data_IF_226871672847
#
_entry.id   IF_226871672847
#
_cell.length_a   1.000
_cell.length_b   1.000
_cell.length_c   1.000
_cell.angle_alpha   90.00
_cell.angle_beta   90.00
_cell.angle_gamma   90.00
#
_symmetry.space_group_name_H-M   'P 1'
#
loop_
_entity.id
_entity.type
_entity.pdbx_description
1 polymer ?
#
# COMPACT_ATOMS: atom_id res chain seq x y z
N UNK A 1 28.73 -33.30 -5.02
CA UNK A 1 29.44 -32.75 -6.51
C UNK A 1 29.47 -31.52 -5.82
N UNK A 2 30.83 -30.79 -5.15
CA UNK A 2 30.33 -29.29 -4.31
C UNK A 2 30.84 -28.61 -5.23
N UNK A 3 30.16 -27.48 -5.46
CA UNK A 3 30.77 -25.87 -6.04
C UNK A 3 30.65 -25.20 -5.14
N UNK A 4 32.00 -25.07 -4.31
CA UNK A 4 32.59 -23.63 -3.97
C UNK A 4 32.77 -22.44 -4.97
N UNK A 5 31.97 -21.71 -4.47
CA UNK A 5 33.31 -20.37 -5.56
C UNK A 5 33.25 -18.99 -3.70
N UNK A 6 34.68 -19.37 -3.55
CA UNK A 6 34.93 -18.07 -2.24
C UNK A 6 35.82 -17.07 -3.49
N UNK A 7 35.21 -15.82 -3.31
CA UNK A 7 35.59 -14.94 -3.81
C UNK A 7 35.59 -13.57 -2.56
N UNK A 8 37.12 -13.30 -2.18
CA UNK A 8 37.44 -12.55 -1.35
C UNK A 8 37.42 -11.02 -1.35
N UNK A 9 37.66 -10.47 -0.33
CA UNK A 9 37.31 -8.73 -0.23
C UNK A 9 37.27 -8.00 -1.13
N UNK A 10 36.65 -6.66 -0.49
CA UNK A 10 37.11 -5.74 -0.49
C UNK A 10 36.37 -4.63 0.97
N UNK A 11 37.26 -4.41 1.12
CA UNK A 11 37.30 -3.30 2.70
C UNK A 11 36.64 -1.91 2.60
N UNK A 12 36.28 -1.41 3.73
CA UNK A 12 35.47 -0.15 3.89
C UNK A 12 35.47 0.89 3.44
N UNK A 13 34.72 1.34 3.00
CA UNK A 13 34.24 3.10 3.04
C UNK A 13 33.30 3.36 3.60
N UNK A 14 34.02 4.09 4.92
CA UNK A 14 33.24 4.78 5.37
C UNK A 14 32.79 6.48 4.95
N UNK A 15 31.37 7.06 4.18
CA UNK A 15 30.81 7.94 4.46
C UNK A 15 30.01 8.22 5.48
N UNK A 16 30.34 9.20 6.48
CA UNK A 16 29.86 10.08 7.16
C UNK A 16 28.60 11.08 6.63
N UNK A 17 27.00 10.55 6.94
CA UNK A 17 26.50 11.33 6.11
C UNK A 17 25.15 11.67 7.41
N UNK A 18 25.10 12.62 7.59
CA UNK A 18 24.01 12.78 8.82
C UNK A 18 22.53 12.09 9.25
N UNK A 19 21.95 11.61 9.71
CA UNK A 19 20.51 11.46 10.32
C UNK A 19 19.87 12.21 9.92
N UNK A 20 18.61 12.10 8.60
CA UNK A 20 17.40 12.12 8.41
C UNK A 20 16.65 11.04 9.43
N UNK A 21 16.54 11.58 10.82
CA UNK A 21 15.66 10.93 11.54
C UNK A 21 14.02 11.46 10.35
N UNK A 22 13.60 9.18 9.63
CA UNK A 22 12.26 9.83 9.14
C UNK A 22 11.47 9.64 10.71
N UNK A 23 10.70 11.06 10.58
CA UNK A 23 10.02 11.01 12.08
C UNK A 23 8.86 9.92 11.71
N UNK A 24 8.37 9.73 13.13
CA UNK A 24 7.16 8.96 13.56
C UNK A 24 6.40 8.43 12.15
N UNK A 25 6.36 7.84 11.48
CA UNK A 25 5.63 7.28 10.71
C UNK A 25 4.27 7.20 11.54
N UNK A 26 3.31 8.46 11.12
CA UNK A 26 1.33 8.40 12.04
C UNK A 26 1.51 6.61 12.10
N UNK A 27 0.86 6.58 13.38
CA UNK A 27 0.40 5.29 13.31
C UNK A 27 -1.23 4.99 13.01
N UNK A 28 -1.30 6.07 11.97
CA UNK A 28 -2.19 5.24 10.16
C UNK A 28 -1.37 5.17 8.88
N UNK A 29 -2.14 4.57 8.56
CA UNK A 29 -1.88 4.86 6.61
C UNK A 29 -1.98 6.37 6.10
N UNK A 30 -1.47 6.78 5.62
CA UNK A 30 -2.02 8.40 5.22
C UNK A 30 -3.02 8.10 4.40
N UNK A 31 -3.37 7.13 4.76
CA UNK A 31 -5.33 7.32 3.60
C UNK A 31 -6.16 6.44 4.24
N UNK A 32 -5.87 6.45 5.81
CA UNK A 32 -7.07 5.88 6.19
C UNK A 32 -7.82 6.80 6.69
N UNK A 33 -9.23 6.41 6.28
CA UNK A 33 -10.14 7.87 6.64
C UNK A 33 -11.83 7.32 7.10
N UNK A 34 -12.22 7.62 8.33
CA UNK A 34 -13.29 7.60 8.41
C UNK A 34 -14.09 6.77 7.50
N UNK A 35 -14.52 5.76 8.24
CA UNK A 35 -15.99 4.95 7.14
C UNK A 35 -15.20 4.44 6.44
N UNK A 36 -14.32 4.62 6.11
CA UNK A 36 -13.18 3.99 5.14
C UNK A 36 -12.26 2.35 5.92
N UNK A 37 -12.38 1.46 5.12
CA UNK A 37 -11.25 0.87 5.04
C UNK A 37 -10.33 0.64 4.19
N UNK A 38 -8.79 0.70 4.45
CA UNK A 38 -7.56 0.77 3.42
C UNK A 38 -6.66 -0.02 3.68
N UNK A 39 -6.20 -0.58 2.47
CA UNK A 39 -5.06 -1.63 2.59
C UNK A 39 -3.95 -1.14 1.27
N UNK A 40 -2.91 -1.21 1.73
CA UNK A 40 -2.18 -1.35 0.72
C UNK A 40 -1.66 -2.66 0.14
N UNK A 41 -1.96 -3.06 -0.58
CA UNK A 41 -1.29 -4.58 -1.56
C UNK A 41 -0.30 -4.18 -2.68
N UNK A 42 0.47 -4.69 -3.06
CA UNK A 42 1.26 -4.51 -4.57
C UNK A 42 1.43 -3.03 -4.97
N UNK A 43 1.44 -2.55 -4.06
CA UNK A 43 1.99 -0.74 -4.59
C UNK A 43 0.30 -0.28 -4.30
N UNK A 44 -0.50 -0.77 -4.22
CA UNK A 44 -1.88 -0.36 -5.42
C UNK A 44 -2.84 0.34 -3.49
N UNK A 45 -3.96 1.62 -3.38
CA UNK A 45 -4.25 1.20 -2.67
C UNK A 45 -5.52 0.61 -2.90
N UNK A 46 -5.85 0.04 -1.75
CA UNK A 46 -7.40 -0.91 -2.04
C UNK A 46 -8.17 0.64 -0.91
N UNK A 47 -9.47 0.38 -1.08
CA UNK A 47 -10.52 1.22 -0.51
C UNK A 47 -11.83 0.51 -0.13
N UNK A 48 -12.32 0.67 0.72
CA UNK A 48 -13.23 -0.23 0.81
C UNK A 48 -14.47 0.42 1.93
N UNK A 49 -15.39 0.30 1.67
CA UNK A 49 -16.85 0.86 3.04
C UNK A 49 -16.22 -0.19 3.88
N UNK A 50 -16.20 0.89 5.07
CA UNK A 50 -16.45 -0.17 6.31
C UNK A 50 -17.35 -1.00 6.57
N UNK A 51 -18.55 -0.47 5.77
CA UNK A 51 -19.78 -1.58 6.18
C UNK A 51 -19.87 -2.59 4.99
N UNK A 52 -19.12 -2.75 4.14
CA UNK A 52 -19.19 -3.71 3.12
C UNK A 52 -18.23 -4.25 3.40
N UNK A 53 -18.83 -5.60 4.40
CA UNK A 53 -17.93 -6.47 5.15
C UNK A 53 -17.59 -7.80 4.06
N UNK A 54 -18.40 -8.19 3.14
CA UNK A 54 -18.91 -8.84 2.30
C UNK A 54 -17.45 -8.68 1.08
N UNK A 55 -17.21 -7.72 0.91
CA UNK A 55 -15.77 -7.48 0.01
C UNK A 55 -15.15 -7.21 0.63
N UNK A 56 -14.85 -6.64 1.71
CA UNK A 56 -13.52 -7.18 2.74
C UNK A 56 -13.22 -8.42 2.84
N UNK A 57 -14.47 -9.22 3.33
CA UNK A 57 -13.82 -11.22 3.52
C UNK A 57 -13.19 -11.67 2.14
N UNK A 58 -13.78 -11.25 1.21
CA UNK A 58 -13.46 -11.63 0.02
C UNK A 58 -12.20 -10.98 -0.53
N UNK A 59 -12.09 -9.70 -0.14
CA UNK A 59 -10.34 -9.49 -0.63
C UNK A 59 -9.71 -10.06 0.73
N UNK A 60 -9.85 -10.31 1.92
CA UNK A 60 -8.94 -10.64 2.99
C UNK A 60 -8.69 -12.37 2.46
N UNK A 61 -9.55 -13.10 1.83
CA UNK A 61 -9.33 -14.93 1.49
C UNK A 61 -8.51 -14.54 0.16
N UNK A 62 -8.59 -13.86 -0.58
CA UNK A 62 -7.89 -14.07 -1.92
C UNK A 62 -7.16 -13.27 -2.56
N UNK A 63 -6.92 -11.91 -1.68
CA UNK A 63 -6.33 -10.74 -1.96
C UNK A 63 -6.80 -9.90 -2.88
N UNK A 64 -8.02 -10.25 -3.77
CA UNK A 64 -7.72 -9.53 -5.29
C UNK A 64 -9.88 -9.67 -4.75
N UNK A 65 -10.20 -8.94 -5.12
CA UNK A 65 -11.90 -8.92 -5.96
C UNK A 65 -12.25 -9.76 -7.08
N UNK A 66 -13.47 -10.01 -7.17
CA UNK A 66 -13.72 -10.87 -8.48
C UNK A 66 -13.91 -9.98 -9.92
N UNK A 67 -14.60 -8.61 -8.80
CA UNK A 67 -14.74 -7.50 -9.41
C UNK A 67 -15.04 -5.72 -8.53
N UNK A 68 -13.84 -5.61 -9.31
CA UNK A 68 -13.15 -3.82 -8.79
C UNK A 68 -13.38 -2.93 -9.91
N UNK A 69 -13.24 -1.93 -9.34
CA UNK A 69 -12.58 -0.39 -9.95
C UNK A 69 -11.64 0.13 -9.53
N UNK A 70 -10.43 0.24 -10.89
CA UNK A 70 -9.63 0.64 -10.42
C UNK A 70 -9.09 2.16 -11.62
N UNK A 71 -8.64 2.87 -10.95
CA UNK A 71 -8.27 4.71 -11.01
C UNK A 71 -7.42 4.90 -10.75
N UNK A 72 -6.23 4.80 -12.30
CA UNK A 72 -4.88 5.08 -11.92
C UNK A 72 -4.82 6.55 -11.52
N UNK A 73 -4.06 6.88 -11.12
CA UNK A 73 -3.66 8.19 -10.55
C UNK A 73 -4.21 9.20 -9.60
N UNK A 74 -5.62 8.34 -9.35
CA UNK A 74 -6.69 9.28 -8.92
C UNK A 74 -6.23 9.01 -6.77
N UNK A 75 -5.01 8.86 -6.77
CA UNK A 75 -4.93 8.23 -5.02
C UNK A 75 -4.12 9.18 -4.03
N UNK A 76 -3.63 9.29 -3.77
CA UNK A 76 -2.90 10.11 -2.80
C UNK A 76 -1.56 9.77 -2.80
N UNK A 77 -0.55 10.84 -3.55
CA UNK A 77 0.65 10.06 -4.01
C UNK A 77 0.67 9.49 -5.42
N UNK A 78 -0.51 10.34 -6.06
CA UNK A 78 -0.77 9.41 -7.17
C UNK A 78 -0.89 7.76 -7.89
N UNK A 79 -0.85 7.04 -6.53
CA UNK A 79 -1.21 5.75 -6.50
C UNK A 79 -1.95 5.55 -7.12
N UNK A 80 -2.53 4.24 -7.54
CA UNK A 80 -3.61 3.60 -8.48
C UNK A 80 -4.76 3.13 -6.84
N UNK A 81 -6.19 3.82 -7.45
CA UNK A 81 -6.86 3.60 -6.09
C UNK A 81 -7.83 2.08 -6.64
N UNK A 82 -7.90 0.91 -5.84
CA UNK A 82 -8.61 0.09 -6.29
C UNK A 82 -9.89 0.09 -5.69
N UNK A 83 -11.19 -0.40 -5.40
CA UNK A 83 -12.29 -0.34 -4.93
C UNK A 83 -13.55 -1.31 -5.30
N UNK A 84 -14.43 -2.08 -4.81
CA UNK A 84 -15.17 -2.73 -5.63
C UNK A 84 -16.26 -1.97 -6.42
N UNK A 85 -16.51 -0.51 -6.49
CA UNK A 85 -17.06 0.25 -6.95
C UNK A 85 -16.69 1.38 -7.41
N UNK A 86 -16.96 2.61 -8.55
CA UNK A 86 -16.65 3.80 -8.62
C UNK A 86 -16.98 4.66 -7.42
N UNK A 87 -18.02 4.39 -7.06
CA UNK A 87 -18.84 5.69 -5.84
C UNK A 87 -17.82 5.34 -4.48
N UNK A 88 -17.17 3.93 -4.22
CA UNK A 88 -16.60 3.88 -3.57
C UNK A 88 -15.30 4.79 -3.00
N UNK A 89 -14.66 4.56 -4.29
CA UNK A 89 -13.89 5.62 -4.91
C UNK A 89 -13.67 7.22 -4.57
N UNK A 90 -15.11 7.66 -5.56
CA UNK A 90 -15.19 9.14 -5.16
C UNK A 90 -15.54 9.31 -3.67
N UNK A 91 -16.09 8.49 -3.53
CA UNK A 91 -16.60 8.56 -1.60
C UNK A 91 -15.82 9.45 -1.10
N UNK A 92 -14.53 7.89 -0.94
CA UNK A 92 -13.22 8.15 -0.43
C UNK A 92 -12.45 9.34 -0.55
N UNK A 93 -12.49 9.68 -1.75
CA UNK A 93 -11.65 10.92 -2.48
C UNK A 93 -12.11 12.40 -1.87
N UNK A 94 -13.69 12.61 -1.92
CA UNK A 94 -14.61 13.29 -1.35
C UNK A 94 -14.26 13.28 0.67
N UNK A 95 -14.00 12.34 1.03
CA UNK A 95 -13.65 11.99 2.60
C UNK A 95 -12.43 12.78 2.80
N UNK A 96 -11.98 14.03 2.47
CA UNK A 96 -10.83 14.50 2.73
C UNK A 96 -10.75 14.98 4.06
#
# INVERSE_FOLDING_TARGET
MVRSFVIASVVMSVLSGAAVASGPAALGSPHDRAGYFTAIRDGRLWVFRKDDRKHIDEFMQNGELGRMVARIGAGPNRMTIRAPDAETIDGYLAAR
#
